data_IF_306581408443
#
_entry.id   IF_306581408443
#
_cell.length_a   1.000
_cell.length_b   1.000
_cell.length_c   1.000
_cell.angle_alpha   90.00
_cell.angle_beta   90.00
_cell.angle_gamma   90.00
#
_symmetry.space_group_name_H-M   'P 1'
#
loop_
_entity.id
_entity.type
_entity.pdbx_description
1 polymer ?
#
# COMPACT_ATOMS: atom_id res chain seq x y z
N UNK A 1 -28.35 -20.33 5.85
CA UNK A 1 -27.75 -19.06 5.79
C UNK A 1 -27.18 -18.01 5.32
N UNK A 2 -27.96 -17.57 4.44
CA UNK A 2 -26.91 -16.50 3.95
C UNK A 2 -26.23 -15.60 4.27
N UNK A 3 -25.02 -16.09 3.89
CA UNK A 3 -23.70 -15.05 4.71
C UNK A 3 -22.69 -14.34 3.91
N UNK A 4 -22.47 -13.26 4.57
CA UNK A 4 -21.99 -11.84 3.65
C UNK A 4 -22.73 -10.52 3.02
N UNK A 5 -21.86 -10.07 3.08
CA UNK A 5 -22.33 -8.45 2.58
C UNK A 5 -22.46 -8.20 1.10
N UNK A 6 -23.63 -7.96 0.70
CA UNK A 6 -23.57 -7.22 -1.13
C UNK A 6 -22.59 -6.52 -1.06
N UNK A 7 -21.87 -7.17 -2.41
CA UNK A 7 -20.78 -6.12 -3.09
C UNK A 7 -20.90 -4.75 -3.23
N UNK A 8 -20.42 -3.55 -3.21
CA UNK A 8 -21.29 -2.43 -3.77
C UNK A 8 -21.93 -1.32 -2.59
N UNK A 9 -22.27 -2.45 -1.44
CA UNK A 9 -22.79 -1.30 -0.27
C UNK A 9 -21.70 -0.76 0.16
N UNK A 10 -22.01 0.70 0.90
CA UNK A 10 -21.82 1.21 1.59
C UNK A 10 -21.22 1.15 3.08
N UNK A 11 -21.64 0.16 3.21
CA UNK A 11 -21.63 -0.46 5.01
C UNK A 11 -20.20 -1.47 4.94
N UNK A 12 -20.68 -2.41 3.74
CA UNK A 12 -20.17 -3.37 3.75
C UNK A 12 -18.78 -3.77 4.21
N UNK A 13 -17.85 -2.82 4.01
CA UNK A 13 -16.24 -2.88 4.48
C UNK A 13 -16.03 -2.07 5.64
N UNK A 14 -16.99 -1.54 6.03
CA UNK A 14 -17.02 -1.39 7.70
C UNK A 14 -17.64 -2.61 7.83
N UNK A 15 -18.76 -3.16 8.27
CA UNK A 15 -18.98 -4.72 8.71
C UNK A 15 -18.35 -5.30 8.98
N UNK A 16 -17.54 -5.51 7.76
CA UNK A 16 -16.25 -6.42 7.69
C UNK A 16 -15.25 -6.30 8.53
N UNK A 17 -14.55 -4.81 8.65
CA UNK A 17 -13.60 -4.57 9.57
C UNK A 17 -14.04 -5.21 10.92
N UNK A 18 -15.10 -4.11 11.37
CA UNK A 18 -15.80 -4.87 12.79
C UNK A 18 -15.64 -6.17 12.88
N UNK A 19 -16.27 -7.06 11.65
CA UNK A 19 -16.06 -8.62 12.26
C UNK A 19 -14.76 -8.97 12.22
N UNK A 20 -13.71 -8.33 11.53
CA UNK A 20 -12.42 -9.18 11.79
C UNK A 20 -11.50 -8.65 12.50
N UNK A 21 -11.91 -7.15 13.49
CA UNK A 21 -11.34 -6.84 14.40
C UNK A 21 -10.71 -7.67 15.58
N UNK A 22 -11.78 -8.80 15.93
CA UNK A 22 -11.55 -9.45 17.02
C UNK A 22 -10.06 -10.49 16.70
N UNK A 23 -9.70 -10.64 15.10
CA UNK A 23 -9.07 -11.43 14.57
C UNK A 23 -7.83 -10.59 15.10
N UNK A 24 -7.68 -9.27 14.28
CA UNK A 24 -6.12 -8.82 14.53
C UNK A 24 -6.15 -8.44 16.16
N UNK A 25 -6.84 -8.56 16.79
CA UNK A 25 -6.29 -8.01 18.80
C UNK A 25 -5.76 -9.37 18.85
N UNK A 26 -6.52 -10.42 18.33
CA UNK A 26 -5.98 -12.01 18.74
C UNK A 26 -4.12 -12.38 18.39
N UNK A 27 -4.38 -11.64 16.95
CA UNK A 27 -2.95 -12.30 16.53
C UNK A 27 -1.98 -11.07 16.67
N UNK A 28 -2.21 -9.91 16.93
CA UNK A 28 -1.19 -9.14 17.61
C UNK A 28 -1.08 -8.77 19.05
N UNK A 29 -1.46 -9.74 20.47
CA UNK A 29 -1.30 -10.19 21.55
C UNK A 29 -0.22 -10.81 21.60
N UNK A 30 0.31 -11.60 20.29
CA UNK A 30 1.53 -12.48 20.55
C UNK A 30 2.54 -11.49 20.27
N UNK A 31 3.78 -11.40 21.31
CA UNK A 31 5.17 -11.09 21.28
C UNK A 31 5.72 -11.60 20.19
N UNK A 32 6.05 -10.07 19.80
CA UNK A 32 6.93 -10.08 18.36
C UNK A 32 6.24 -9.85 16.97
N UNK A 33 4.87 -10.30 16.84
CA UNK A 33 4.15 -10.11 15.57
C UNK A 33 3.44 -9.20 15.86
N UNK A 34 3.42 -8.70 14.58
CA UNK A 34 2.14 -7.38 14.00
C UNK A 34 1.47 -8.35 13.04
N UNK A 35 0.57 -7.96 13.04
CA UNK A 35 -1.13 -8.40 11.79
C UNK A 35 -1.79 -6.91 11.78
N UNK A 36 -1.77 -6.51 10.36
CA UNK A 36 -2.36 -5.98 9.57
C UNK A 36 -3.59 -6.41 8.09
N UNK A 37 -4.28 -6.05 8.22
CA UNK A 37 -5.38 -5.81 7.24
C UNK A 37 -5.74 -4.79 6.58
N UNK A 38 -5.90 -5.20 5.15
CA UNK A 38 -6.09 -4.48 3.93
C UNK A 38 -7.74 -5.23 3.19
N UNK A 39 -8.77 -4.70 3.62
CA UNK A 39 -10.30 -5.78 2.82
C UNK A 39 -9.47 -7.35 3.27
N UNK A 40 -9.98 -8.23 2.16
CA UNK A 40 -9.65 -9.81 2.87
C UNK A 40 -8.31 -9.84 2.61
N UNK A 41 -7.30 -9.25 2.19
CA UNK A 41 -5.66 -9.29 2.29
C UNK A 41 -4.98 -9.24 4.04
N UNK A 42 -4.93 -10.16 4.71
CA UNK A 42 -4.28 -10.33 5.93
C UNK A 42 -2.66 -10.21 5.96
N UNK A 43 -1.99 -9.72 6.52
CA UNK A 43 -0.38 -9.50 6.43
C UNK A 43 0.12 -9.58 8.01
N UNK A 44 0.77 -10.78 8.12
CA UNK A 44 1.48 -11.26 9.35
C UNK A 44 2.80 -11.40 8.98
N UNK A 45 3.53 -10.31 10.37
CA UNK A 45 4.71 -10.12 10.86
C UNK A 45 5.43 -10.83 11.75
N UNK A 46 6.26 -11.62 11.82
CA UNK A 46 7.06 -12.23 12.57
C UNK A 46 8.29 -11.97 12.78
N UNK A 47 8.59 -11.35 13.90
CA UNK A 47 10.13 -11.44 13.99
C UNK A 47 10.83 -12.21 14.70
N UNK A 48 11.93 -12.51 14.55
CA UNK A 48 13.14 -13.56 15.23
C UNK A 48 14.89 -13.47 15.09
N UNK A 49 15.44 -13.80 16.13
CA UNK A 49 16.88 -13.87 15.60
C UNK A 49 17.33 -14.87 14.69
N UNK A 50 16.57 -15.95 14.60
CA UNK A 50 16.84 -17.27 13.78
C UNK A 50 15.52 -18.00 13.17
N UNK A 51 15.75 -18.24 12.10
CA UNK A 51 14.53 -19.26 11.37
C UNK A 51 13.57 -19.82 12.18
N UNK A 52 15.04 -20.89 13.12
CA UNK A 52 14.20 -21.56 13.94
C UNK A 52 13.35 -20.79 15.40
N UNK A 53 13.72 -19.84 15.74
CA UNK A 53 12.54 -18.76 16.01
C UNK A 53 11.58 -18.86 15.83
N UNK A 54 11.69 -18.01 14.66
CA UNK A 54 10.48 -17.18 14.10
C UNK A 54 9.62 -18.39 13.10
N UNK A 55 10.02 -19.53 12.65
CA UNK A 55 9.10 -20.50 12.12
C UNK A 55 7.96 -21.04 13.37
N UNK A 56 8.84 -21.63 14.11
CA UNK A 56 7.63 -21.83 15.47
C UNK A 56 6.27 -21.01 15.50
N UNK A 57 6.77 -19.80 16.02
CA UNK A 57 6.29 -18.89 16.17
C UNK A 57 5.35 -18.52 14.99
N UNK A 58 5.49 -18.42 14.20
CA UNK A 58 4.97 -18.40 12.44
C UNK A 58 3.36 -19.37 12.31
N UNK A 59 4.13 -20.62 12.59
CA UNK A 59 3.17 -21.67 12.46
C UNK A 59 2.29 -21.82 13.94
N UNK A 60 2.18 -21.40 14.81
CA UNK A 60 1.54 -21.18 16.19
C UNK A 60 0.71 -20.35 15.86
N UNK A 61 1.07 -19.11 15.30
CA UNK A 61 -0.06 -17.76 14.67
C UNK A 61 -1.05 -18.23 13.52
N UNK A 62 -0.87 -19.01 12.51
CA UNK A 62 -1.34 -19.67 11.95
C UNK A 62 -2.12 -20.81 11.73
N UNK A 63 -1.86 -21.35 12.99
CA UNK A 63 -2.91 -22.23 13.19
C UNK A 63 -3.87 -21.37 14.32
N UNK A 64 -3.81 -20.67 15.20
CA UNK A 64 -4.61 -19.72 15.90
C UNK A 64 -5.30 -18.96 14.92
N UNK A 65 -4.74 -18.29 13.81
CA UNK A 65 -5.70 -18.05 12.57
C UNK A 65 -7.06 -18.78 11.72
N UNK A 66 -6.36 -20.04 11.89
CA UNK A 66 -7.18 -21.02 11.24
C UNK A 66 -8.31 -21.58 11.99
N UNK A 67 -8.06 -21.74 13.14
CA UNK A 67 -8.94 -22.45 14.15
C UNK A 67 -9.85 -21.07 14.47
N UNK A 68 -10.05 -19.79 14.44
CA UNK A 68 -10.46 -18.56 14.26
C UNK A 68 -11.31 -18.46 13.06
N UNK A 69 -11.13 -18.81 11.92
CA UNK A 69 -11.42 -18.79 10.50
C UNK A 69 -12.79 -19.45 10.56
N UNK A 70 -12.16 -20.40 11.28
CA UNK A 70 -12.97 -21.65 11.19
C UNK A 70 -14.36 -21.79 12.03
N UNK A 71 -14.43 -21.03 13.33
CA UNK A 71 -15.42 -20.41 14.38
C UNK A 71 -15.87 -20.08 13.78
N UNK A 72 -15.45 -18.41 12.84
CA UNK A 72 -16.27 -17.53 12.47
C UNK A 72 -16.72 -17.86 11.20
N UNK A 73 -16.39 -18.57 10.56
CA UNK A 73 -16.77 -19.46 9.16
C UNK A 73 -16.37 -18.76 7.87
N UNK A 74 -15.12 -17.80 8.02
CA UNK A 74 -14.16 -17.56 7.12
C UNK A 74 -13.42 -19.01 6.60
N UNK A 75 -13.03 -18.94 5.38
CA UNK A 75 -12.08 -19.66 4.89
C UNK A 75 -10.63 -19.32 4.12
N UNK A 76 -9.97 -19.54 4.74
CA UNK A 76 -8.39 -19.15 4.51
C UNK A 76 -7.83 -20.09 3.18
N UNK A 77 -7.70 -19.28 1.63
CA UNK A 77 -6.66 -19.49 0.80
C UNK A 77 -5.57 -19.80 0.43
N UNK A 78 -5.08 -21.15 1.16
CA UNK A 78 -3.65 -21.82 1.27
C UNK A 78 -3.11 -21.10 -0.37
N UNK A 79 -3.65 -21.15 -1.65
CA UNK A 79 -2.99 -20.98 -3.11
C UNK A 79 -2.88 -20.05 -3.48
N UNK A 80 -3.28 -18.69 -1.95
CA UNK A 80 -2.93 -17.48 -2.40
C UNK A 80 -1.95 -16.74 -1.47
N UNK A 81 -2.14 -18.04 -0.19
CA UNK A 81 -1.01 -17.60 0.90
C UNK A 81 0.65 -17.14 0.44
N UNK A 82 1.39 -16.76 0.58
CA UNK A 82 2.80 -15.77 -0.09
C UNK A 82 3.26 -16.02 0.88
N UNK A 83 4.57 -16.29 1.46
CA UNK A 83 5.25 -16.06 2.70
C UNK A 83 6.63 -15.70 2.49
N UNK A 84 7.31 -14.69 2.50
CA UNK A 84 8.72 -14.02 2.59
C UNK A 84 9.41 -13.44 3.93
N UNK A 85 10.99 -14.30 3.87
CA UNK A 85 11.95 -14.10 4.44
C UNK A 85 12.49 -13.09 4.57
N UNK A 86 12.73 -11.81 5.32
CA UNK A 86 14.19 -10.61 5.43
C UNK A 86 14.85 -10.99 6.57
N UNK A 87 16.07 -10.17 5.93
CA UNK A 87 17.15 -10.83 7.04
C UNK A 87 17.99 -9.42 6.86
N UNK A 88 18.77 -8.39 7.69
CA UNK A 88 19.45 -7.51 7.97
C UNK A 88 20.94 -8.41 7.70
N UNK A 89 21.22 -9.29 7.92
CA UNK A 89 22.33 -10.07 8.20
C UNK A 89 22.95 -10.37 6.92
N UNK A 90 24.58 -9.91 6.93
CA UNK A 90 25.62 -9.64 5.54
C UNK A 90 26.54 -11.39 5.35
N UNK A 91 25.90 -11.87 6.76
CA UNK A 91 26.68 -13.56 6.40
C UNK A 91 25.84 -14.02 5.02
N UNK A 92 26.61 -14.69 4.28
CA UNK A 92 26.39 -15.59 3.28
C UNK A 92 26.04 -16.83 3.14
N UNK A 93 26.26 -17.69 4.83
CA UNK A 93 25.67 -18.50 5.07
C UNK A 93 24.35 -19.20 4.84
N UNK A 94 23.87 -19.70 4.20
CA UNK A 94 22.67 -19.65 3.30
C UNK A 94 21.48 -19.26 3.66
N UNK A 95 20.50 -18.67 3.82
CA UNK A 95 19.10 -18.36 3.88
C UNK A 95 18.30 -19.63 3.15
N UNK A 96 18.50 -20.18 2.53
CA UNK A 96 18.46 -21.66 2.07
C UNK A 96 18.36 -22.15 3.18
N UNK A 97 16.56 -22.76 2.90
CA UNK A 97 16.30 -24.23 4.02
C UNK A 97 17.09 -25.29 2.16
N UNK A 98 17.96 -25.57 2.52
CA UNK A 98 18.34 -26.72 2.04
C UNK A 98 17.93 -28.03 2.29
N UNK A 99 17.36 -28.36 3.31
CA UNK A 99 16.94 -29.29 4.00
C UNK A 99 15.59 -28.88 4.30
N UNK A 100 14.77 -28.30 3.73
CA UNK A 100 13.20 -28.61 4.23
C UNK A 100 12.69 -28.01 5.73
N UNK A 101 13.27 -28.10 6.64
CA UNK A 101 13.82 -28.44 7.76
C UNK A 101 12.34 -28.00 8.63
N UNK A 102 11.68 -26.73 8.00
CA UNK A 102 10.60 -25.94 9.12
C UNK A 102 9.94 -25.33 7.75
N UNK A 103 8.69 -26.48 7.86
CA UNK A 103 7.95 -25.71 6.78
C UNK A 103 7.15 -24.80 7.27
N UNK A 104 6.63 -23.96 6.60
CA UNK A 104 5.19 -22.82 6.77
C UNK A 104 4.05 -23.78 6.58
N UNK A 105 3.02 -23.68 7.60
CA UNK A 105 2.02 -24.60 7.22
C UNK A 105 0.55 -23.34 7.56
N UNK A 106 -0.21 -23.60 6.30
CA UNK A 106 -1.63 -23.22 7.13
C UNK A 106 -3.11 -24.36 6.42
N UNK A 107 -3.86 -24.44 7.11
CA UNK A 107 -5.08 -25.36 6.77
C UNK A 107 -4.23 -26.55 6.11
N UNK A 108 -3.00 -27.02 6.47
CA UNK A 108 -2.59 -28.63 6.36
C UNK A 108 -2.14 -28.39 4.89
N UNK A 109 -2.03 -27.18 4.38
CA UNK A 109 -0.91 -26.37 2.85
C UNK A 109 0.14 -26.20 3.46
N UNK A 110 1.60 -26.57 2.56
CA UNK A 110 2.78 -25.83 2.91
C UNK A 110 2.74 -24.32 1.94
N UNK A 111 3.22 -23.50 3.19
CA UNK A 111 3.26 -22.61 2.34
C UNK A 111 4.43 -21.69 1.61
N UNK A 112 4.51 -21.52 -0.01
CA UNK A 112 5.88 -21.25 -0.16
C UNK A 112 6.45 -19.79 0.26
N UNK A 113 8.02 -20.19 1.17
CA UNK A 113 8.93 -19.54 1.77
C UNK A 113 9.80 -18.99 0.27
N UNK A 114 9.68 -17.54 0.37
CA UNK A 114 10.59 -16.33 -0.61
C UNK A 114 11.64 -16.36 0.19
N UNK A 115 13.14 -16.99 -0.32
CA UNK A 115 14.14 -16.91 0.21
C UNK A 115 15.28 -15.82 -0.38
N UNK A 116 16.55 -15.44 -0.22
CA UNK A 116 17.23 -15.03 -1.03
C UNK A 116 17.96 -16.34 -2.07
N UNK A 117 17.62 -15.41 -3.28
CA UNK A 117 18.04 -15.92 -4.48
C UNK A 117 17.05 -16.78 -5.21
N UNK A 118 15.76 -16.49 -4.76
CA UNK A 118 14.55 -16.99 -4.75
C UNK A 118 14.19 -16.17 -6.28
N UNK A 119 13.63 -17.14 -7.68
CA UNK A 119 13.06 -15.96 -8.42
C UNK A 119 11.33 -15.56 -8.79
N UNK A 120 11.04 -16.16 -7.68
CA UNK A 120 9.98 -14.97 -6.93
C UNK A 120 10.00 -14.29 -6.30
N UNK A 121 8.60 -13.23 -6.46
CA UNK A 121 8.77 -12.05 -5.49
C UNK A 121 7.54 -12.57 -4.72
N UNK A 122 7.16 -11.97 -2.99
CA UNK A 122 5.90 -11.97 -2.82
C UNK A 122 5.45 -10.13 -2.69
N UNK A 123 4.13 -10.24 -3.25
CA UNK A 123 3.30 -9.58 -3.67
C UNK A 123 2.81 -8.62 -2.40
N UNK A 124 2.90 -7.72 -1.45
CA UNK A 124 1.82 -6.98 -0.72
C UNK A 124 1.14 -5.42 -1.42
N UNK A 125 -0.58 -5.67 -1.38
CA UNK A 125 -0.93 -4.20 -2.07
C UNK A 125 -0.22 -4.36 -3.50
N UNK A 126 -0.14 -4.69 -4.66
CA UNK A 126 0.29 -4.34 -5.69
C UNK A 126 2.12 -3.93 -5.31
N UNK A 127 2.99 -4.62 -4.85
CA UNK A 127 3.81 -4.06 -4.96
C UNK A 127 4.78 -5.67 -4.51
N UNK A 128 5.92 -5.17 -5.52
CA UNK A 128 6.75 -6.74 -4.97
C UNK A 128 8.07 -6.50 -3.86
N UNK A 129 8.11 -7.15 -3.08
CA UNK A 129 8.98 -7.18 -2.26
C UNK A 129 10.20 -7.84 -2.55
N UNK A 130 11.39 -7.88 -2.75
CA UNK A 130 12.39 -8.56 -2.80
C UNK A 130 12.88 -8.88 -1.36
N UNK A 131 13.92 -9.37 -1.17
CA UNK A 131 14.54 -10.40 -0.68
C UNK A 131 15.61 -9.51 0.47
N UNK A 132 15.49 -8.29 -0.75
CA UNK A 132 16.67 -7.07 0.44
C UNK A 132 15.97 -6.14 0.51
N UNK A 133 14.43 -5.79 0.49
CA UNK A 133 13.61 -4.98 0.38
C UNK A 133 14.50 -3.83 -0.51
N UNK A 134 14.87 -4.02 -1.50
CA UNK A 134 15.44 -2.57 -2.39
C UNK A 134 14.30 -2.09 -2.86
N UNK A 135 13.25 -2.51 -3.04
CA UNK A 135 11.89 -2.11 -4.02
C UNK A 135 12.46 -1.97 -5.55
N UNK A 136 13.72 -2.76 -6.07
CA UNK A 136 14.15 -2.12 -7.41
C UNK A 136 13.16 -3.05 -8.60
N UNK A 137 12.71 -3.82 -8.27
CA UNK A 137 11.58 -4.63 -9.06
C UNK A 137 10.16 -3.88 -9.36
N UNK A 138 9.65 -3.13 -8.07
CA UNK A 138 8.57 -2.48 -7.74
C UNK A 138 8.51 -1.14 -8.06
N UNK A 139 10.24 -0.60 -8.94
CA UNK A 139 10.33 0.45 -9.62
C UNK A 139 10.33 0.24 -10.58
N UNK A 140 10.87 -0.93 -11.34
CA UNK A 140 10.71 -1.37 -12.56
C UNK A 140 9.39 -1.53 -13.20
N UNK A 141 8.62 -2.09 -12.55
CA UNK A 141 7.36 -2.79 -12.82
C UNK A 141 6.41 -1.18 -12.80
N UNK A 142 6.43 -0.39 -11.67
CA UNK A 142 5.56 0.90 -11.59
C UNK A 142 6.65 2.05 -13.22
N UNK A 143 7.31 2.02 -13.50
CA UNK A 143 8.21 2.76 -14.74
C UNK A 143 7.42 1.55 -15.46
N UNK A 144 7.46 0.93 -16.18
CA UNK A 144 6.89 0.18 -17.34
C UNK A 144 5.13 0.43 -17.68
N UNK A 145 4.92 0.05 -16.43
CA UNK A 145 2.93 0.71 -16.26
C UNK A 145 2.99 1.85 -16.62
N UNK A 146 3.55 2.57 -16.17
CA UNK A 146 3.51 4.80 -16.41
C UNK A 146 4.23 4.58 -17.88
N UNK A 147 5.11 3.94 -18.37
CA UNK A 147 5.63 3.95 -20.09
C UNK A 147 4.34 3.47 -20.79
N UNK A 148 3.50 2.61 -20.28
CA UNK A 148 2.18 2.43 -21.30
C UNK A 148 1.15 3.17 -21.18
N UNK A 149 0.74 4.01 -20.03
CA UNK A 149 0.25 5.25 -19.88
C UNK A 149 0.85 6.83 -20.51
N UNK A 150 2.12 6.76 -20.81
CA UNK A 150 2.66 7.65 -21.68
C UNK A 150 2.27 7.29 -22.82
N UNK A 151 2.06 6.19 -23.31
CA UNK A 151 2.22 6.11 -24.84
C UNK A 151 0.63 6.69 -25.16
N UNK A 152 -0.07 5.84 -24.12
CA UNK A 152 -1.70 6.47 -24.13
C UNK A 152 -1.93 7.94 -24.13
N UNK A 153 -0.95 8.82 -23.48
CA UNK A 153 -1.15 10.08 -23.25
C UNK A 153 -0.48 11.19 -24.48
N UNK A 154 0.58 10.51 -25.41
CA UNK A 154 0.89 11.23 -26.11
C UNK A 154 -0.65 10.85 -27.36
N UNK A 155 -0.93 10.26 -27.49
CA UNK A 155 -1.97 10.20 -28.49
C UNK A 155 -3.07 11.10 -28.02
N UNK A 156 -3.77 11.33 -27.04
CA UNK A 156 -4.50 12.74 -26.40
C UNK A 156 -3.68 14.03 -26.53
N UNK A 157 -2.28 14.20 -26.17
CA UNK A 157 -1.68 15.33 -26.08
C UNK A 157 -1.24 15.97 -27.05
N UNK A 158 -2.24 16.01 -28.55
CA UNK A 158 -1.98 16.32 -29.68
C UNK A 158 -1.28 17.78 -29.80
N UNK A 159 -0.96 18.25 -30.66
CA UNK A 159 -0.34 19.91 -30.48
C UNK A 159 -1.68 21.10 -31.32
N UNK A 160 -2.57 20.04 -32.14
CA UNK A 160 -3.72 21.12 -32.66
C UNK A 160 -4.84 20.71 -32.49
N UNK A 161 -5.00 19.71 -31.73
CA UNK A 161 -6.78 18.81 -31.11
C UNK A 161 -6.23 18.62 -29.85
N UNK A 162 -5.20 18.77 -29.44
CA UNK A 162 -5.26 18.53 -27.82
C UNK A 162 -5.89 19.63 -26.91
N UNK A 163 -6.08 19.15 -25.98
CA UNK A 163 -6.41 19.46 -23.97
C UNK A 163 -5.83 21.03 -23.93
N UNK A 164 -6.29 21.77 -23.48
CA UNK A 164 -5.12 23.21 -22.93
C UNK A 164 -3.88 22.56 -21.80
N UNK A 165 -2.94 22.87 -21.90
CA UNK A 165 -1.79 22.60 -20.86
C UNK A 165 -2.50 22.27 -19.76
N UNK A 166 -3.18 23.23 -19.18
CA UNK A 166 -3.99 23.19 -17.84
C UNK A 166 -4.64 21.81 -17.86
N UNK A 167 -5.05 21.37 -18.54
CA UNK A 167 -6.81 20.49 -18.30
C UNK A 167 -5.59 18.94 -18.87
N UNK A 168 -4.50 18.84 -19.32
CA UNK A 168 -3.86 18.35 -19.79
C UNK A 168 -2.71 17.76 -18.71
N UNK A 169 -1.85 18.57 -18.08
CA UNK A 169 -1.62 18.52 -16.50
C UNK A 169 -2.31 18.08 -16.08
N UNK A 170 -3.35 18.30 -15.22
CA UNK A 170 -4.10 17.47 -14.78
C UNK A 170 -4.50 16.34 -14.85
N UNK A 171 -4.82 15.74 -16.62
CA UNK A 171 -5.16 14.32 -16.25
C UNK A 171 -3.33 14.01 -16.33
N UNK A 172 -2.56 14.23 -17.10
CA UNK A 172 -1.05 13.37 -17.33
C UNK A 172 -0.78 13.36 -15.09
N UNK A 173 -0.94 14.52 -14.32
CA UNK A 173 -1.15 13.96 -12.54
C UNK A 173 -2.27 12.71 -12.36
N UNK A 174 -2.88 12.69 -13.24
CA UNK A 174 -4.30 12.31 -12.43
C UNK A 174 -4.43 10.80 -12.90
N UNK A 175 -3.69 10.44 -14.13
CA UNK A 175 -3.50 9.53 -15.06
C UNK A 175 -2.12 8.53 -14.84
N UNK A 176 -1.09 9.85 -15.52
CA UNK A 176 0.07 9.06 -15.97
C UNK A 176 0.82 8.94 -14.40
N UNK A 177 1.28 10.04 -13.47
CA UNK A 177 1.72 10.16 -12.64
C UNK A 177 1.63 9.58 -11.27
N UNK A 178 0.25 9.48 -11.14
CA UNK A 178 -0.63 8.48 -9.89
C UNK A 178 -0.03 7.14 -10.49
N UNK A 179 0.09 6.54 -11.13
CA UNK A 179 0.80 5.02 -11.40
C UNK A 179 1.98 5.07 -10.85
N UNK A 180 2.90 5.92 -11.43
CA UNK A 180 4.53 5.96 -11.08
C UNK A 180 5.12 6.36 -9.48
N UNK A 181 3.95 7.39 -9.04
CA UNK A 181 3.86 7.63 -7.61
C UNK A 181 3.07 6.66 -6.33
N UNK A 182 2.34 5.66 -7.05
CA UNK A 182 2.15 4.84 -6.21
C UNK A 182 3.11 3.68 -5.27
N UNK A 183 3.09 3.95 -3.97
CA UNK A 183 4.33 3.40 -3.24
C UNK A 183 5.84 3.88 -3.57
N UNK A 184 5.75 4.89 -4.34
CA UNK A 184 7.05 5.91 -4.46
C UNK A 184 7.79 6.22 -3.62
N UNK A 185 6.94 7.08 -2.68
CA UNK A 185 8.05 7.18 -1.11
C UNK A 185 8.71 5.82 -0.73
N UNK A 186 8.27 5.09 -0.62
CA UNK A 186 8.57 3.59 -0.04
C UNK A 186 10.17 3.23 -1.02
N UNK A 187 9.72 2.96 -2.13
CA UNK A 187 10.79 2.86 -3.66
C UNK A 187 12.01 4.10 -3.00
N UNK A 188 11.39 5.19 -3.03
CA UNK A 188 12.20 6.73 -2.56
C UNK A 188 13.57 6.24 -1.70
N UNK A 189 12.75 5.64 -0.63
CA UNK A 189 13.73 5.20 0.70
C UNK A 189 14.49 4.41 0.85
N UNK A 190 14.47 2.78 -0.28
CA UNK A 190 15.34 1.88 -0.37
C UNK A 190 15.76 1.71 -1.18
N UNK A 191 15.58 2.20 -2.30
CA UNK A 191 15.82 1.71 -4.13
C UNK A 191 17.16 1.81 -4.11
N UNK A 192 18.17 2.03 -5.53
CA UNK A 192 19.16 2.11 -5.69
C UNK A 192 19.22 3.07 -6.27
N UNK A 193 20.34 4.29 -6.60
CA UNK A 193 20.00 5.74 -7.22
C UNK A 193 20.21 5.67 -8.49
N UNK A 194 20.06 4.13 -9.18
CA UNK A 194 19.89 3.86 -10.87
C UNK A 194 18.20 3.87 -10.81
N UNK A 195 18.12 3.14 -10.29
CA UNK A 195 16.23 3.23 -10.25
C UNK A 195 15.80 4.44 -9.72
N UNK A 196 16.25 5.39 -9.03
CA UNK A 196 15.72 6.44 -8.37
C UNK A 196 15.77 7.61 -9.92
N UNK A 197 16.62 7.54 -10.22
CA UNK A 197 17.30 8.58 -11.52
C UNK A 197 16.30 8.18 -12.60
N UNK A 198 16.22 6.69 -12.98
CA UNK A 198 15.30 5.96 -13.76
C UNK A 198 14.00 6.12 -13.35
N UNK A 199 13.55 6.63 -12.22
CA UNK A 199 11.95 7.06 -12.14
C UNK A 199 11.54 8.62 -12.33
N UNK A 200 12.62 9.11 -12.18
CA UNK A 200 13.08 10.45 -12.28
C UNK A 200 12.56 10.76 -13.94
N UNK A 201 13.50 10.49 -14.89
CA UNK A 201 13.49 10.17 -16.11
C UNK A 201 11.75 10.13 -17.09
N UNK A 202 11.24 8.65 -16.15
CA UNK A 202 9.69 8.71 -16.47
C UNK A 202 8.61 9.79 -16.04
N UNK A 203 9.01 10.43 -14.76
CA UNK A 203 8.54 11.83 -14.66
C UNK A 203 8.53 12.87 -15.45
N UNK A 204 10.18 13.00 -16.03
CA UNK A 204 10.20 14.15 -17.00
C UNK A 204 9.93 13.93 -17.86
N UNK A 205 9.73 12.56 -18.43
CA UNK A 205 8.91 12.67 -19.73
C UNK A 205 7.69 12.93 -19.87
N UNK A 206 6.69 12.66 -18.45
CA UNK A 206 5.45 13.42 -18.29
C UNK A 206 5.24 14.58 -18.12
N UNK A 207 6.59 15.14 -18.18
CA UNK A 207 6.64 17.06 -17.52
C UNK A 207 6.12 17.38 -19.06
N UNK A 208 7.31 16.93 -20.31
CA UNK A 208 7.28 17.19 -21.64
C UNK A 208 6.51 17.07 -22.17
N UNK A 209 5.30 15.82 -21.70
CA UNK A 209 3.89 15.61 -22.51
C UNK A 209 3.28 16.70 -22.14
N UNK A 210 3.03 17.58 -21.07
CA UNK A 210 2.59 18.77 -20.49
C UNK A 210 3.10 19.91 -21.20
N UNK A 211 4.30 20.03 -21.34
CA UNK A 211 4.81 20.90 -22.04
C UNK A 211 5.16 21.28 -23.10
N UNK A 212 4.64 19.66 -23.76
CA UNK A 212 4.91 19.65 -25.23
C UNK A 212 6.19 20.08 -26.26
N UNK A 213 7.26 20.24 -25.02
CA UNK A 213 8.79 20.30 -25.36
C UNK A 213 9.41 19.23 -25.67
N UNK A 214 10.61 19.59 -26.58
CA UNK A 214 11.18 17.91 -27.21
C UNK A 214 12.13 16.99 -26.22
N UNK A 215 12.00 15.71 -26.08
CA UNK A 215 12.72 15.29 -25.57
C UNK A 215 14.29 15.56 -25.05
N UNK A 216 14.91 16.50 -26.03
CA UNK A 216 16.09 16.74 -25.66
C UNK A 216 15.88 17.91 -24.71
N UNK A 217 14.96 18.47 -24.51
CA UNK A 217 15.34 19.44 -23.04
C UNK A 217 15.51 19.23 -21.78
N UNK A 218 16.34 19.41 -21.27
CA UNK A 218 16.80 19.00 -19.88
C UNK A 218 15.36 19.12 -18.61
N UNK A 219 15.51 17.74 -17.75
CA UNK A 219 14.54 17.71 -16.78
C UNK A 219 13.78 18.92 -15.82
N UNK A 220 14.63 19.51 -15.68
CA UNK A 220 14.15 20.41 -14.44
C UNK A 220 13.47 21.43 -15.85
N UNK A 221 14.18 22.16 -16.59
CA UNK A 221 13.38 22.94 -17.65
C UNK A 221 11.85 22.75 -18.10
N UNK A 222 11.80 21.01 -18.53
CA UNK A 222 10.83 20.65 -18.61
C UNK A 222 9.12 20.53 -17.63
N UNK A 223 10.11 20.14 -16.46
CA UNK A 223 9.28 20.44 -14.70
C UNK A 223 9.02 21.36 -14.87
N UNK A 224 9.40 23.03 -15.13
CA UNK A 224 9.53 24.47 -14.67
C UNK A 224 7.89 24.62 -15.46
N UNK A 225 8.52 24.49 -16.79
CA UNK A 225 7.30 24.77 -18.03
C UNK A 225 6.33 23.91 -18.08
N UNK A 226 6.20 22.82 -17.21
CA UNK A 226 4.64 21.67 -17.11
C UNK A 226 4.25 22.44 -15.42
N UNK A 227 5.11 23.51 -15.23
CA UNK A 227 4.50 23.61 -13.63
C UNK A 227 4.43 22.17 -12.90
N UNK A 228 5.15 21.54 -12.94
CA UNK A 228 4.96 20.18 -11.70
C UNK A 228 6.38 20.15 -10.97
N UNK A 229 6.11 19.87 -9.74
CA UNK A 229 7.25 19.77 -9.32
C UNK A 229 8.39 18.56 -9.13
N UNK A 230 9.44 18.86 -8.77
CA UNK A 230 9.95 17.34 -8.84
C UNK A 230 10.02 16.07 -8.26
N UNK A 231 9.78 14.92 -8.33
CA UNK A 231 9.38 13.64 -8.10
C UNK A 231 9.83 13.65 -6.68
N UNK A 232 11.27 14.04 -6.47
CA UNK A 232 11.81 13.49 -5.51
C UNK A 232 11.06 14.70 -4.43
N UNK A 233 11.22 15.33 -4.29
CA UNK A 233 10.07 16.37 -3.54
C UNK A 233 8.54 16.13 -2.76
N UNK A 234 8.24 15.70 -4.77
CA UNK A 234 6.76 14.18 -4.00
C UNK A 234 6.64 13.42 -3.16
N UNK A 235 7.86 12.75 -3.17
CA UNK A 235 8.01 11.19 -2.96
C UNK A 235 8.41 11.88 -1.42
N UNK A 236 9.42 12.71 -0.58
CA UNK A 236 9.66 13.09 0.44
C UNK A 236 8.31 13.73 1.20
N UNK A 237 7.71 14.33 0.75
CA UNK A 237 6.57 15.11 0.88
C UNK A 237 5.72 13.73 1.32
N UNK A 238 5.36 13.04 0.53
CA UNK A 238 4.62 11.59 0.60
C UNK A 238 4.78 10.84 2.19
N UNK A 239 6.25 10.84 2.31
CA UNK A 239 6.77 10.31 3.35
C UNK A 239 6.84 11.14 4.32
N UNK A 240 7.15 12.05 4.65
CA UNK A 240 6.69 13.11 6.13
C UNK A 240 5.21 12.65 5.96
N UNK A 241 4.43 12.87 5.91
CA UNK A 241 2.90 12.57 5.81
C UNK A 241 2.39 11.43 6.28
N UNK A 242 2.75 9.69 5.51
CA UNK A 242 2.96 8.71 6.29
C UNK A 242 3.65 8.99 7.76
N UNK A 243 4.55 9.57 7.98
CA UNK A 243 5.17 9.28 9.04
C UNK A 243 4.71 10.53 10.12
N UNK A 244 4.27 10.95 9.91
CA UNK A 244 3.09 12.25 10.45
C UNK A 244 1.63 11.22 11.13
N UNK A 245 1.45 10.42 10.11
CA UNK A 245 -0.31 10.03 10.15
C UNK A 245 0.26 8.85 11.02
N UNK A 246 1.45 7.93 10.89
CA UNK A 246 1.94 7.15 12.01
C UNK A 246 1.56 7.45 13.21
N UNK A 247 2.75 8.56 13.51
CA UNK A 247 3.01 8.94 15.17
C UNK A 247 1.28 9.61 15.46
N UNK A 248 0.55 10.25 14.66
CA UNK A 248 -0.83 10.67 15.10
C UNK A 248 -2.10 9.54 15.67
N UNK A 249 -1.61 8.42 14.43
CA UNK A 249 -2.60 6.72 15.28
C UNK A 249 -2.02 6.18 16.42
N UNK A 250 -0.50 6.46 16.68
CA UNK A 250 -0.26 5.90 17.76
C UNK A 250 -0.81 6.92 18.84
N UNK A 251 -1.43 7.91 18.86
CA UNK A 251 -2.16 9.04 19.91
C UNK A 251 -3.34 9.46 20.50
N UNK A 252 -4.16 9.03 18.81
CA UNK A 252 -5.69 9.87 18.74
C UNK A 252 -6.64 8.93 19.20
N UNK A 253 -6.69 7.77 19.09
CA UNK A 253 -7.50 6.67 19.88
C UNK A 253 -7.95 6.61 21.38
N UNK A 254 -6.67 6.98 21.50
CA UNK A 254 -7.16 7.61 23.26
C UNK A 254 -7.30 8.82 23.90
N UNK A 255 -7.67 9.64 22.73
CA UNK A 255 -8.09 10.86 23.02
C UNK A 255 -10.03 10.41 22.21
N UNK A 256 -10.82 10.41 23.26
CA UNK A 256 -12.05 10.65 23.02
C UNK A 256 -12.70 12.25 22.57
N UNK A 257 -12.87 12.01 21.51
CA UNK A 257 -13.37 14.05 21.40
C UNK A 257 -13.53 14.90 23.24
N UNK A 258 -13.29 15.94 23.31
CA UNK A 258 -13.46 16.25 24.66
C UNK A 258 -15.17 16.20 24.95
N UNK A 259 -15.77 15.93 25.75
CA UNK A 259 -16.97 15.75 25.97
C UNK A 259 -17.89 17.28 25.68
N UNK A 260 -18.71 17.12 24.82
CA UNK A 260 -19.37 18.59 23.97
C UNK A 260 -19.21 19.50 24.88
N UNK A 261 -19.07 20.30 25.17
CA UNK A 261 -19.13 21.25 26.49
C UNK A 261 -20.63 21.80 26.67
N UNK A 262 -20.98 21.71 27.51
CA UNK A 262 -22.20 21.52 28.14
C UNK A 262 -23.33 22.82 27.60
N UNK A 263 -24.10 22.55 26.64
CA UNK A 263 -24.56 23.37 25.56
C UNK A 263 -24.82 25.22 26.34
N UNK A 264 -23.96 25.74 25.87
CA UNK A 264 -23.63 27.02 25.91
C UNK A 264 -25.00 27.98 25.93
N UNK A 265 -25.38 28.41 27.31
CA UNK A 265 -27.00 28.79 27.07
C UNK A 265 -26.45 30.15 25.64
N UNK A 266 -27.18 29.75 24.97
CA UNK A 266 -27.45 30.85 23.81
C UNK A 266 -26.97 30.33 22.63
N UNK A 267 -27.03 28.91 21.98
CA UNK A 267 -26.48 28.67 20.86
C UNK A 267 -27.39 27.21 20.92
N UNK A 268 -28.59 27.35 20.70
CA UNK A 268 -29.44 26.14 20.21
C UNK A 268 -29.99 26.31 18.59
N UNK A 269 -29.68 25.80 17.32
CA UNK A 269 -29.77 25.84 16.45
C UNK A 269 -31.38 24.87 16.79
N UNK A 270 -32.50 25.97 16.41
CA UNK A 270 -33.70 25.06 16.77
C UNK A 270 -33.71 24.06 16.24
N UNK A 271 -34.09 22.61 16.33
CA UNK A 271 -34.39 21.42 15.25
C UNK A 271 -35.05 21.83 14.30
N UNK A 272 -34.84 21.93 13.21
CA UNK A 272 -35.29 22.14 11.96
C UNK A 272 -37.26 20.94 11.89
N UNK A 273 -38.39 22.13 11.60
CA UNK A 273 -39.53 20.89 12.26
C UNK A 273 -39.85 20.23 11.01
N UNK A 274 -40.31 18.77 10.97
CA UNK A 274 -40.24 17.81 10.22
C UNK A 274 -41.14 18.41 9.26
N UNK A 275 -41.99 19.42 9.35
CA UNK A 275 -43.09 20.08 7.94
C UNK A 275 -41.97 20.78 7.49
N UNK A 276 -41.40 21.20 7.58
CA UNK A 276 -40.39 22.37 6.71
C UNK A 276 -39.42 20.96 5.59
N UNK A 277 -39.42 20.04 5.35
CA UNK A 277 -38.63 19.22 5.05
C UNK A 277 -39.28 18.92 3.23
N UNK A 278 -40.79 19.09 3.30
CA UNK A 278 -41.32 18.58 2.40
C UNK A 278 -42.37 19.23 1.94
N UNK A 279 -41.89 20.80 1.66
CA UNK A 279 -42.07 21.82 0.97
C UNK A 279 -41.39 22.50 -0.04
N UNK A 280 -40.55 21.66 -1.22
CA UNK A 280 -39.55 21.87 -2.31
C UNK A 280 -39.33 20.61 -3.12
#
# INVERSE_FOLDING_TARGET
MLRGVPQGSVLGPYLFSLYVHPLLNLLNSFAGVTADMYADDLSIIVKGQSREDAIPTANMVLEKLHAWSQENGLAINPSKCEAAWFTLSTHTESDYDCEGKWPLEVAGCEIPVMTMGASRTTRLLVMDLDPRLSLNVAATKQRAATSQRISQLRCIAHKEAGPSPHDLRNFVIGYGASKLRYGSELIWAVATDSAKNEMQKTYATLARIVSGVPSTVDPESALLEANMPPLHVLCLRARLSIFENTRACQMDWMRRPPPEPPPRAGFCISPLSRDELYAL
#
